data_IF_868358942326
#
_entry.id   IF_868358942326
#
_cell.length_a   1.000
_cell.length_b   1.000
_cell.length_c   1.000
_cell.angle_alpha   90.00
_cell.angle_beta   90.00
_cell.angle_gamma   90.00
#
_symmetry.space_group_name_H-M   'P 1'
#
loop_
_entity.id
_entity.type
_entity.pdbx_description
1 polymer ?
#
# COMPACT_ATOMS: atom_id res chain seq x y z
N UNK A 1 33.48 15.40 -6.75
CA UNK A 1 34.59 15.13 -6.71
C UNK A 1 35.23 14.63 -8.07
N UNK A 2 36.46 14.76 -8.52
CA UNK A 2 37.52 15.26 -9.74
C UNK A 2 38.44 13.89 -9.93
N UNK A 3 38.22 13.15 -10.25
CA UNK A 3 39.30 12.16 -11.17
C UNK A 3 39.65 12.31 -12.48
N UNK A 4 41.13 12.54 -12.65
CA UNK A 4 41.63 12.83 -13.58
C UNK A 4 41.36 14.10 -14.78
N UNK A 5 40.88 15.19 -13.75
CA UNK A 5 40.15 16.29 -15.02
C UNK A 5 39.07 16.04 -15.24
N UNK A 6 38.17 15.04 -15.03
CA UNK A 6 36.79 15.00 -15.24
C UNK A 6 36.13 15.45 -14.21
N UNK A 7 35.52 16.36 -13.75
CA UNK A 7 34.08 16.80 -13.04
C UNK A 7 32.90 16.20 -13.32
N UNK A 8 33.04 15.03 -12.24
CA UNK A 8 31.86 14.16 -12.27
C UNK A 8 31.09 14.90 -10.78
N UNK A 9 29.84 15.32 -11.49
CA UNK A 9 28.90 15.54 -11.02
C UNK A 9 28.49 14.86 -9.92
N UNK A 10 28.46 14.71 -8.74
CA UNK A 10 27.88 13.33 -7.94
C UNK A 10 26.70 14.04 -7.76
N UNK A 11 25.65 13.41 -8.43
CA UNK A 11 24.35 13.26 -8.39
C UNK A 11 23.73 12.57 -6.91
N UNK A 12 24.24 13.82 -6.02
CA UNK A 12 24.34 12.76 -4.51
C UNK A 12 22.63 12.75 -4.31
N UNK A 13 21.86 13.42 -5.23
CA UNK A 13 20.44 13.24 -4.81
C UNK A 13 19.43 12.34 -6.13
N UNK A 14 19.88 10.77 -5.83
CA UNK A 14 18.83 10.28 -6.70
C UNK A 14 17.72 10.02 -7.15
N UNK A 15 17.04 10.38 -8.51
CA UNK A 15 16.13 10.72 -8.39
C UNK A 15 14.98 9.20 -8.01
N UNK A 16 15.10 8.99 -6.64
CA UNK A 16 14.31 7.76 -6.04
C UNK A 16 13.56 8.57 -4.96
N UNK A 17 12.94 9.76 -5.69
CA UNK A 17 11.87 10.34 -5.07
C UNK A 17 10.72 9.39 -4.94
N UNK A 18 10.52 9.13 -3.67
CA UNK A 18 9.40 7.69 -3.34
C UNK A 18 7.80 8.67 -3.46
N UNK A 19 7.18 8.05 -4.21
CA UNK A 19 5.68 8.68 -4.82
C UNK A 19 4.46 8.49 -3.58
N UNK A 20 3.49 9.63 -3.01
CA UNK A 20 2.69 8.48 -2.46
C UNK A 20 1.72 7.51 -3.56
N UNK A 21 1.13 6.94 -2.95
CA UNK A 21 0.51 6.00 -3.69
C UNK A 21 -1.27 6.86 -3.72
N UNK A 22 -1.46 7.64 -2.29
CA UNK A 22 -2.73 8.10 -2.46
C UNK A 22 -2.61 9.36 -3.12
N UNK A 23 -1.92 10.24 -3.16
CA UNK A 23 -1.64 11.39 -4.00
C UNK A 23 -0.84 11.78 -4.94
N UNK A 24 -0.03 10.91 -5.25
CA UNK A 24 0.92 10.89 -6.42
C UNK A 24 1.75 12.28 -6.24
N UNK A 25 2.73 13.34 -4.98
CA UNK A 25 2.86 13.71 -4.99
C UNK A 25 4.86 13.33 -4.37
N UNK A 26 5.00 13.90 -4.49
CA UNK A 26 6.74 13.21 -3.87
C UNK A 26 6.79 13.10 -2.16
N UNK A 27 7.14 12.12 -1.60
CA UNK A 27 7.10 12.03 -0.23
C UNK A 27 8.22 12.92 0.36
N UNK A 28 7.89 13.72 1.04
CA UNK A 28 9.37 14.39 2.03
C UNK A 28 9.41 13.60 3.27
N UNK A 29 10.61 13.15 3.54
CA UNK A 29 11.27 12.52 5.07
C UNK A 29 11.01 10.49 4.57
N UNK A 30 9.93 10.08 5.37
CA UNK A 30 10.22 8.87 5.52
C UNK A 30 9.05 8.34 5.37
N UNK A 31 8.60 7.59 4.34
CA UNK A 31 7.36 7.23 3.97
C UNK A 31 6.60 6.40 4.87
N UNK A 32 5.48 6.39 5.34
CA UNK A 32 4.23 5.43 5.98
C UNK A 32 4.06 4.27 4.80
N UNK A 33 4.18 3.03 5.58
CA UNK A 33 4.52 1.88 4.71
C UNK A 33 2.96 0.77 5.03
N UNK A 34 2.01 0.51 3.97
CA UNK A 34 1.31 0.15 4.36
C UNK A 34 1.35 -1.62 3.32
N UNK A 35 1.10 -2.77 4.26
CA UNK A 35 1.03 -3.71 2.94
C UNK A 35 -0.67 -4.29 3.64
N UNK A 36 -0.86 -5.19 2.57
CA UNK A 36 -1.87 -5.58 3.22
C UNK A 36 -1.64 -7.72 3.25
N UNK A 37 -2.15 -8.18 3.99
CA UNK A 37 -1.37 -9.15 4.97
C UNK A 37 -2.48 -10.00 3.66
N UNK A 38 -1.61 -11.23 2.96
CA UNK A 38 -1.96 -11.81 1.96
C UNK A 38 -2.62 -12.94 3.26
N UNK A 39 -4.27 -12.97 3.31
CA UNK A 39 -4.91 -13.97 3.83
C UNK A 39 -5.26 -15.12 3.47
N UNK A 40 -4.95 -15.51 1.98
CA UNK A 40 -5.11 -16.67 1.41
C UNK A 40 -3.22 -16.86 0.89
N UNK A 41 -2.84 -17.82 1.77
CA UNK A 41 -2.12 -18.82 1.50
C UNK A 41 -2.35 -19.87 0.43
N UNK A 42 -2.25 -19.71 -0.53
CA UNK A 42 -2.74 -20.65 -1.61
C UNK A 42 -1.71 -21.78 -1.19
N UNK A 43 -1.97 -22.83 -0.40
CA UNK A 43 -0.80 -23.72 -0.62
C UNK A 43 -0.21 -24.70 -1.81
N UNK A 44 -0.88 -23.99 -3.17
CA UNK A 44 -0.04 -23.91 -4.46
C UNK A 44 0.29 -22.60 -4.49
N UNK A 45 1.72 -22.61 -5.07
CA UNK A 45 2.05 -21.44 -5.52
C UNK A 45 1.46 -21.28 -6.92
N UNK A 46 1.47 -19.52 -6.91
CA UNK A 46 0.64 -19.13 -8.10
C UNK A 46 1.49 -19.38 -8.89
N UNK A 47 0.95 -20.35 -10.39
CA UNK A 47 1.11 -20.69 -11.71
C UNK A 47 2.36 -19.09 -12.60
N UNK A 48 3.21 -19.12 -12.63
CA UNK A 48 4.39 -17.63 -13.30
C UNK A 48 3.44 -17.11 -13.92
N UNK A 49 1.86 -17.41 -14.36
CA UNK A 49 1.55 -16.29 -15.20
C UNK A 49 -0.24 -16.17 -14.60
N UNK A 50 -0.27 -16.47 -13.19
CA UNK A 50 -1.77 -16.07 -12.83
C UNK A 50 -1.10 -14.51 -11.75
N UNK A 51 -1.52 -13.15 -11.89
CA UNK A 51 -1.35 -12.85 -10.89
C UNK A 51 -1.89 -12.72 -9.79
N UNK A 52 -1.27 -12.87 -8.35
CA UNK A 52 -1.77 -12.62 -7.52
C UNK A 52 -3.41 -11.82 -6.96
N UNK A 53 -4.55 -12.68 -6.78
CA UNK A 53 -5.54 -11.22 -6.51
C UNK A 53 -5.71 -10.27 -5.63
N UNK A 54 -4.86 -10.44 -4.68
CA UNK A 54 -4.10 -9.48 -3.51
C UNK A 54 -2.69 -8.94 -4.03
N UNK A 55 -2.48 -7.57 -4.33
CA UNK A 55 -0.83 -7.36 -4.33
C UNK A 55 -0.65 -7.07 -2.63
N UNK A 56 0.14 -7.46 -1.46
CA UNK A 56 0.35 -7.29 -1.01
C UNK A 56 0.98 -6.05 -0.49
N UNK A 57 1.53 -5.38 -1.60
CA UNK A 57 2.35 -4.11 -0.88
C UNK A 57 3.79 -4.61 -0.96
N UNK A 58 4.64 -3.53 -0.37
CA UNK A 58 4.62 -2.39 0.32
C UNK A 58 4.05 -1.32 -0.39
N UNK A 59 2.85 -0.73 -0.12
CA UNK A 59 2.34 0.74 -0.78
C UNK A 59 3.21 1.87 0.35
N UNK A 60 3.12 3.02 -0.25
CA UNK A 60 4.08 3.81 0.49
C UNK A 60 3.46 5.24 0.48
N UNK A 61 3.21 6.24 1.53
CA UNK A 61 2.60 7.46 1.50
C UNK A 61 3.28 8.26 2.00
N UNK A 62 3.24 9.55 2.21
CA UNK A 62 3.22 10.78 2.97
C UNK A 62 2.77 10.47 4.01
N UNK A 63 2.77 11.72 5.04
CA UNK A 63 2.19 11.83 6.00
C UNK A 63 0.78 12.36 6.32
N UNK A 64 -0.27 12.78 5.25
CA UNK A 64 -1.23 12.76 5.17
C UNK A 64 -2.42 11.81 5.30
N UNK A 65 -2.86 11.57 6.39
CA UNK A 65 -3.78 10.25 6.70
C UNK A 65 -4.89 9.82 5.99
N UNK A 66 -5.42 10.96 5.25
CA UNK A 66 -5.98 10.88 4.19
C UNK A 66 -5.83 10.10 2.98
N UNK A 67 -4.53 10.28 2.63
CA UNK A 67 -3.79 9.40 1.21
C UNK A 67 -3.94 7.83 1.47
N UNK A 68 -4.06 7.39 2.45
CA UNK A 68 -4.15 5.90 2.45
C UNK A 68 -5.78 5.20 2.07
N UNK A 69 -6.33 5.87 2.98
CA UNK A 69 -8.02 5.64 2.67
C UNK A 69 -8.79 6.21 0.69
N UNK A 70 -8.04 7.22 0.41
CA UNK A 70 -8.21 7.47 -0.78
C UNK A 70 -7.76 6.63 -1.88
N UNK A 71 -6.54 5.67 -0.84
CA UNK A 71 -5.87 4.91 -2.72
C UNK A 71 -6.74 3.96 -2.35
N UNK A 72 -7.33 3.45 -1.49
CA UNK A 72 -8.11 2.23 -1.17
C UNK A 72 -9.10 2.39 -2.50
N UNK A 73 -9.83 3.88 -1.83
CA UNK A 73 -11.03 3.65 -2.67
C UNK A 73 -10.96 3.78 -3.92
N UNK A 74 -9.87 4.59 -4.29
CA UNK A 74 -9.79 4.50 -5.88
C UNK A 74 -9.34 3.22 -6.85
N UNK A 75 -9.42 1.77 -6.01
CA UNK A 75 -9.06 0.40 -6.18
C UNK A 75 -10.29 -0.31 -6.04
N UNK A 76 -11.18 0.00 -5.55
CA UNK A 76 -12.41 -0.19 -5.25
C UNK A 76 -12.04 -1.23 -3.99
N UNK A 77 -11.59 -0.70 -2.72
CA UNK A 77 -11.32 -1.66 -1.56
C UNK A 77 -12.08 -1.15 -0.28
N UNK A 78 -13.17 -1.13 0.04
CA UNK A 78 -13.86 -0.85 0.93
C UNK A 78 -13.39 -0.71 2.37
N UNK A 79 -13.04 0.38 3.16
CA UNK A 79 -12.30 0.42 4.03
C UNK A 79 -13.46 0.31 5.59
N UNK A 80 -13.13 -0.91 6.45
CA UNK A 80 -13.99 -0.50 7.72
C UNK A 80 -13.82 0.75 8.48
N UNK A 81 -15.28 1.27 8.47
CA UNK A 81 -15.27 2.36 9.19
C UNK A 81 -14.56 2.73 10.64
N UNK A 82 -14.74 1.66 11.71
CA UNK A 82 -13.94 0.96 12.62
C UNK A 82 -12.42 0.81 12.70
N UNK A 83 -11.71 1.04 11.29
CA UNK A 83 -10.56 0.82 11.14
C UNK A 83 -9.42 1.92 11.66
N UNK A 84 -8.24 2.14 12.00
CA UNK A 84 -7.01 3.01 11.82
C UNK A 84 -6.43 2.78 10.55
N UNK A 85 -5.89 3.31 9.88
CA UNK A 85 -4.58 2.69 9.00
C UNK A 85 -3.48 2.69 10.05
N UNK A 86 -3.07 1.13 9.68
CA UNK A 86 -1.57 0.24 10.15
C UNK A 86 -0.83 0.09 9.06
N UNK A 87 0.31 -0.26 9.73
CA UNK A 87 1.79 -0.90 8.43
C UNK A 87 0.55 -2.14 8.18
N UNK A 88 0.05 -2.82 8.11
CA UNK A 88 -0.65 -3.85 7.91
C UNK A 88 -1.82 -3.73 7.91
N UNK A 89 -2.85 -3.80 7.13
CA UNK A 89 -4.02 -4.38 7.09
C UNK A 89 -4.41 -5.83 6.37
N UNK A 90 -5.57 -5.99 6.78
CA UNK A 90 -6.40 -7.15 6.56
C UNK A 90 -7.48 -7.33 6.07
N UNK A 91 -7.22 -7.97 4.55
CA UNK A 91 -8.32 -8.46 3.59
C UNK A 91 -9.54 -9.19 4.69
N UNK A 92 -10.69 -8.61 4.35
CA UNK A 92 -12.13 -9.32 4.65
C UNK A 92 -12.61 -9.70 3.51
N UNK A 93 -13.24 -10.95 3.16
CA UNK A 93 -13.70 -11.50 2.23
C UNK A 93 -15.90 -10.78 2.59
N UNK A 94 -16.20 -10.30 1.73
CA UNK A 94 -17.66 -9.74 1.19
C UNK A 94 -18.20 -10.27 0.57
N UNK A 95 -18.01 -11.55 0.04
CA UNK A 95 -19.12 -12.38 -0.62
C UNK A 95 -18.25 -11.78 -2.44
N UNK A 96 -18.75 -12.74 -3.64
CA UNK A 96 -18.80 -11.84 -4.99
C UNK A 96 -16.92 -11.62 -5.51
N UNK A 97 -16.30 -12.51 -4.36
CA UNK A 97 -14.55 -12.53 -4.73
C UNK A 97 -14.25 -10.98 -4.09
N UNK A 98 -14.98 -10.09 -3.78
CA UNK A 98 -14.57 -8.85 -2.83
C UNK A 98 -14.41 -8.79 -1.69
N UNK A 99 -13.15 -8.15 -1.51
CA UNK A 99 -12.50 -7.91 -0.30
C UNK A 99 -12.56 -6.51 0.23
N UNK A 100 -12.71 -5.84 1.37
CA UNK A 100 -12.96 -5.16 2.47
C UNK A 100 -11.30 -5.10 2.89
N UNK A 101 -10.88 -3.74 3.80
CA UNK A 101 -9.79 -3.39 4.20
C UNK A 101 -10.09 -3.17 5.38
N UNK A 102 -9.57 -3.77 6.85
CA UNK A 102 -9.40 -4.07 8.07
C UNK A 102 -8.46 -4.07 8.30
N UNK A 103 -7.99 -3.37 9.97
CA UNK A 103 -6.71 -3.65 10.42
C UNK A 103 -6.60 -4.36 11.66
N UNK A 104 -7.36 -5.09 11.46
CA UNK A 104 -7.40 -6.74 12.17
C UNK A 104 -8.32 -6.40 13.78
N UNK A 105 -8.04 -5.10 14.22
CA UNK A 105 -8.74 -5.09 15.58
C UNK A 105 -9.93 -5.31 16.24
N UNK A 106 -11.23 -5.12 15.43
CA UNK A 106 -12.66 -5.22 15.38
C UNK A 106 -12.99 -6.55 15.42
N UNK A 107 -12.60 -7.65 15.30
CA UNK A 107 -12.79 -8.92 14.98
C UNK A 107 -13.79 -8.90 13.63
N UNK A 108 -15.27 -9.44 14.17
CA UNK A 108 -16.23 -9.82 13.03
C UNK A 108 -17.02 -8.90 12.98
N UNK A 109 -16.95 -7.71 13.82
CA UNK A 109 -18.03 -6.29 14.06
C UNK A 109 -17.79 -5.18 12.67
N UNK A 110 -17.51 -6.13 11.65
CA UNK A 110 -17.50 -5.02 10.28
C UNK A 110 -18.22 -4.22 9.91
N UNK A 111 -18.19 -3.07 9.91
CA UNK A 111 -18.77 -1.70 9.11
C UNK A 111 -18.33 -1.20 8.22
N UNK A 112 -18.17 -1.60 6.94
CA UNK A 112 -17.47 -1.19 5.63
C UNK A 112 -18.48 -0.05 5.00
N UNK A 113 -17.11 0.90 4.37
CA UNK A 113 -17.79 1.88 3.40
C UNK A 113 -17.67 1.62 2.17
N UNK A 114 -18.77 2.64 1.46
CA UNK A 114 -18.35 2.20 0.26
C UNK A 114 -17.03 3.15 -0.24
N UNK A 115 -16.20 2.39 -1.30
CA UNK A 115 -15.18 2.67 -2.08
C UNK A 115 -15.12 3.61 -2.93
#
# INVERSE_FOLDING_TARGET
>A
MEIMGIKIPTVLKENSAAVCAGCAREIDGTPFRMSILDTIAIEAAPSFGLASPINPGPFQFCSDPACPPTWAAARGWPVCQQSSVREIMRPIALGDSRHGLCDGIHRDAHEFLPA
#
